data_IF_045625984478
#
_entry.id   IF_045625984478
#
_cell.length_a   1.000
_cell.length_b   1.000
_cell.length_c   1.000
_cell.angle_alpha   90.00
_cell.angle_beta   90.00
_cell.angle_gamma   90.00
#
_symmetry.space_group_name_H-M   'P 1'
#
loop_
_entity.id
_entity.type
_entity.pdbx_description
1 polymer ?
#
# COMPACT_ATOMS: atom_id res chain seq x y z
N UNK A 1 4.00 -16.44 4.58
CA UNK A 1 2.96 -16.02 4.46
C UNK A 1 2.20 -15.45 5.43
N UNK A 2 2.84 -14.34 5.15
CA UNK A 2 1.66 -12.90 6.62
C UNK A 2 0.38 -13.04 6.17
N UNK A 3 -0.57 -13.43 7.05
CA UNK A 3 -2.44 -13.09 6.75
C UNK A 3 -2.27 -11.59 7.11
N UNK A 4 -3.16 -11.06 5.99
CA UNK A 4 -3.41 -9.64 6.29
C UNK A 4 -5.24 -9.69 6.99
N UNK A 5 -4.65 -10.34 8.42
CA UNK A 5 -5.32 -10.53 9.49
C UNK A 5 -5.43 -9.67 10.73
N UNK A 6 -4.67 -8.76 10.71
CA UNK A 6 -4.56 -7.68 11.96
C UNK A 6 -3.81 -6.42 11.04
N UNK A 7 -3.85 -5.14 11.85
CA UNK A 7 -3.72 -3.72 11.24
C UNK A 7 -2.23 -4.08 11.16
N UNK A 8 -1.61 -4.73 12.31
CA UNK A 8 0.06 -4.59 11.98
C UNK A 8 0.37 -5.14 10.70
N UNK A 9 -0.23 -6.63 10.53
CA UNK A 9 -0.07 -6.99 9.39
C UNK A 9 -0.33 -6.14 7.78
N UNK A 10 -1.70 -5.68 7.78
CA UNK A 10 -1.80 -4.49 7.23
C UNK A 10 -0.92 -3.29 6.58
N UNK A 11 -0.62 -2.99 7.76
CA UNK A 11 0.38 -1.67 7.80
C UNK A 11 1.84 -2.16 7.38
N UNK A 12 2.06 -3.69 7.98
CA UNK A 12 3.65 -4.20 7.55
C UNK A 12 3.16 -4.25 6.06
N UNK A 13 2.63 -4.67 5.54
CA UNK A 13 2.24 -4.99 4.14
C UNK A 13 2.30 -4.02 3.29
N UNK A 14 1.84 -2.87 3.06
CA UNK A 14 1.64 -1.44 2.71
C UNK A 14 2.96 -0.81 2.89
N UNK A 15 3.72 -1.29 3.57
CA UNK A 15 4.77 -0.48 3.88
C UNK A 15 5.98 -0.82 2.82
N UNK A 16 5.82 -2.27 2.66
CA UNK A 16 6.37 -3.40 2.23
C UNK A 16 6.30 -2.93 0.87
N UNK A 17 4.94 -2.47 0.25
CA UNK A 17 4.64 -2.20 -0.93
C UNK A 17 4.80 -1.29 -1.53
N UNK A 18 4.81 0.01 -0.94
CA UNK A 18 5.92 1.03 -1.09
C UNK A 18 7.08 1.44 -1.42
N UNK A 19 7.37 0.31 -0.47
CA UNK A 19 9.49 0.14 -0.30
C UNK A 19 9.53 -0.41 -2.21
N UNK A 20 8.77 -1.68 -2.36
CA UNK A 20 9.20 -2.19 -3.44
C UNK A 20 8.76 -1.70 -4.93
N UNK A 21 7.60 -0.31 -4.84
CA UNK A 21 7.35 0.51 -5.73
C UNK A 21 8.43 1.34 -5.59
N UNK A 22 9.09 2.14 -4.62
CA UNK A 22 9.74 2.95 -4.83
C UNK A 22 11.21 2.54 -5.33
N UNK A 23 11.53 1.48 -5.42
CA UNK A 23 12.50 0.51 -5.54
C UNK A 23 12.81 0.16 -7.13
N UNK A 24 11.49 0.19 -7.70
CA UNK A 24 10.94 -0.15 -8.88
C UNK A 24 11.20 0.88 -9.75
N UNK A 25 10.25 2.40 -9.43
CA UNK A 25 11.00 3.32 -9.71
C UNK A 25 11.98 4.02 -10.13
N UNK A 26 12.81 3.59 -9.00
CA UNK A 26 14.34 3.85 -9.09
C UNK A 26 14.84 3.40 -9.73
N UNK A 27 14.70 2.07 -10.16
CA UNK A 27 15.61 1.16 -11.64
C UNK A 27 15.06 1.77 -12.20
N UNK A 28 13.66 2.53 -12.60
CA UNK A 28 13.44 2.62 -14.01
C UNK A 28 13.64 4.31 -14.57
N UNK A 29 14.57 4.72 -13.21
CA UNK A 29 15.08 6.20 -13.42
C UNK A 29 13.96 6.97 -13.35
N UNK A 30 12.85 6.45 -12.73
CA UNK A 30 11.72 7.74 -12.19
C UNK A 30 12.13 8.21 -10.82
N UNK A 31 12.84 9.29 -10.85
CA UNK A 31 13.14 9.86 -9.16
C UNK A 31 11.91 10.63 -8.69
N UNK A 32 10.89 11.27 -9.56
CA UNK A 32 9.98 11.79 -8.94
C UNK A 32 8.74 10.49 -8.41
N UNK A 33 8.51 9.58 -9.28
CA UNK A 33 7.56 8.80 -8.77
C UNK A 33 8.25 7.95 -7.31
N UNK A 34 9.76 7.74 -7.20
CA UNK A 34 10.33 6.97 -6.22
C UNK A 34 10.26 8.03 -4.96
N UNK A 35 10.08 8.88 -4.71
CA UNK A 35 10.13 10.07 -3.49
C UNK A 35 8.66 10.18 -3.53
N UNK A 36 7.53 10.01 -4.67
CA UNK A 36 6.34 9.98 -3.81
C UNK A 36 6.06 8.90 -3.10
N UNK A 37 6.89 7.13 -3.97
CA UNK A 37 6.43 5.82 -2.84
C UNK A 37 7.34 6.52 -1.92
N UNK A 38 8.28 7.12 -1.35
CA UNK A 38 8.83 7.27 -0.33
C UNK A 38 8.32 8.02 0.66
N UNK A 39 7.77 9.00 -0.18
CA UNK A 39 6.68 9.81 1.36
C UNK A 39 5.90 8.94 1.49
N UNK A 40 4.59 8.02 1.00
CA UNK A 40 4.09 7.11 1.17
C UNK A 40 3.97 6.20 2.28
N UNK A 41 5.16 5.65 1.91
CA UNK A 41 6.26 4.41 3.04
C UNK A 41 6.07 5.51 4.54
N UNK A 42 7.14 6.28 3.99
CA UNK A 42 7.38 7.10 5.93
C UNK A 42 6.00 7.47 6.24
N UNK A 43 4.95 7.98 5.36
CA UNK A 43 3.60 8.37 5.89
C UNK A 43 3.01 6.92 6.69
N UNK A 44 2.85 6.06 6.29
CA UNK A 44 2.65 4.90 6.66
C UNK A 44 3.34 4.38 7.54
N UNK A 45 4.51 4.18 8.21
CA UNK A 45 5.50 4.08 8.88
C UNK A 45 4.94 4.79 10.58
N UNK A 46 4.59 6.20 10.15
CA UNK A 46 4.15 6.85 11.16
C UNK A 46 3.13 6.54 11.65
N UNK A 47 1.94 6.79 11.01
CA UNK A 47 0.57 6.09 11.56
C UNK A 47 0.75 4.90 11.83
N UNK A 48 0.95 3.69 11.85
CA UNK A 48 1.38 2.76 12.11
C UNK A 48 1.91 2.68 13.73
N UNK A 49 3.15 3.32 14.16
CA UNK A 49 3.54 3.64 15.07
C UNK A 49 2.33 4.64 16.09
N UNK A 50 2.50 5.53 15.96
CA UNK A 50 0.80 6.28 16.47
C UNK A 50 -0.28 5.32 16.99
N UNK A 51 -0.48 4.72 15.72
CA UNK A 51 -2.00 4.13 16.17
C UNK A 51 -1.78 2.45 16.53
N UNK A 52 -0.95 2.40 16.91
CA UNK A 52 -0.45 0.81 17.11
C UNK A 52 -1.80 -0.05 18.41
N UNK A 53 -1.91 1.14 19.48
CA UNK A 53 -2.31 1.02 20.50
C UNK A 53 -3.90 1.21 20.65
N UNK A 54 -4.46 1.72 19.64
CA UNK A 54 -5.73 1.93 19.41
C UNK A 54 -6.73 1.11 18.66
N UNK A 55 -6.16 0.00 18.21
CA UNK A 55 -6.88 -0.83 17.25
C UNK A 55 -7.16 -1.37 18.67
N UNK A 56 -9.02 -2.17 17.79
CA UNK A 56 -9.68 -3.68 18.33
C UNK A 56 -8.93 -4.16 17.34
N UNK A 57 -8.32 -5.45 18.32
CA UNK A 57 -7.76 -6.47 18.21
C UNK A 57 -8.36 -7.93 17.42
N UNK A 58 -9.76 -7.17 17.17
CA UNK A 58 -10.61 -7.98 16.31
C UNK A 58 -9.55 -8.80 14.79
N UNK A 59 -9.93 -10.20 14.27
CA UNK A 59 -9.15 -10.36 13.29
C UNK A 59 -9.54 -9.66 12.16
N UNK A 60 -9.06 -9.45 11.17
CA UNK A 60 -9.58 -8.97 9.98
C UNK A 60 -9.78 -9.97 9.01
N UNK A 61 -10.70 -9.86 7.88
CA UNK A 61 -11.26 -11.38 7.24
C UNK A 61 -11.43 -10.89 5.70
N UNK A 62 -11.18 -12.44 4.76
CA UNK A 62 -11.49 -11.67 3.68
C UNK A 62 -10.34 -11.03 2.65
N UNK A 63 -9.40 -11.57 3.50
CA UNK A 63 -8.07 -10.67 2.58
C UNK A 63 -6.83 -11.59 2.20
N UNK A 64 -6.44 -11.20 0.79
CA UNK A 64 -5.38 -12.49 1.21
C UNK A 64 -4.40 -11.82 0.56
N UNK A 65 -2.56 -11.33 0.50
CA UNK A 65 -1.74 -10.93 0.29
C UNK A 65 -1.49 -11.67 -1.41
N UNK A 66 -1.80 -12.89 -1.43
CA UNK A 66 -1.90 -13.29 -3.11
C UNK A 66 -2.20 -12.15 -3.99
N UNK A 67 -3.26 -11.45 -3.77
CA UNK A 67 -4.53 -10.83 -4.63
C UNK A 67 -3.56 -9.68 -4.83
N UNK A 68 -2.60 -9.69 -4.02
CA UNK A 68 -2.18 -7.92 -4.28
C UNK A 68 -0.31 -8.14 -4.81
N UNK A 69 -0.15 -9.49 -5.53
CA UNK A 69 1.40 -8.59 -6.40
C UNK A 69 1.54 -8.58 -7.10
N UNK A 70 2.57 -7.67 -7.28
CA UNK A 70 2.89 -7.12 -8.26
C UNK A 70 4.17 -7.18 -9.04
N UNK A 71 3.81 -7.60 -10.45
CA UNK A 71 5.13 -7.75 -11.21
C UNK A 71 5.87 -6.75 -11.29
N UNK A 72 7.29 -6.35 -11.19
CA UNK A 72 8.45 -5.94 -10.91
C UNK A 72 8.77 -5.89 -11.94
N UNK A 73 9.13 -7.04 -13.03
CA UNK A 73 9.92 -7.51 -13.66
C UNK A 73 10.15 -6.48 -15.07
N UNK A 74 8.98 -5.94 -15.26
CA UNK A 74 8.87 -5.46 -16.48
C UNK A 74 8.30 -3.82 -16.61
N UNK A 75 9.26 -2.95 -17.14
CA UNK A 75 9.28 -1.77 -17.57
C UNK A 75 8.94 -1.70 -19.02
N UNK A 76 7.15 -1.43 -18.40
CA UNK A 76 6.72 -1.06 -19.83
C UNK A 76 4.93 -0.09 -18.92
N UNK A 77 4.58 0.80 -19.77
CA UNK A 77 3.56 1.90 -19.43
C UNK A 77 2.15 1.19 -19.15
N UNK A 78 1.92 -0.45 -19.76
CA UNK A 78 1.16 -0.76 -19.41
C UNK A 78 1.29 -1.66 -17.82
N UNK A 79 2.61 -1.99 -18.00
CA UNK A 79 2.55 -3.09 -16.72
C UNK A 79 2.75 -1.88 -15.28
N UNK A 80 3.34 -0.62 -15.73
CA UNK A 80 3.16 0.33 -14.81
C UNK A 80 2.11 0.63 -14.24
N UNK A 81 0.75 0.94 -15.10
CA UNK A 81 -0.65 1.25 -15.02
C UNK A 81 -1.18 0.13 -14.13
N UNK A 82 -0.93 -1.24 -14.58
CA UNK A 82 -1.29 -3.04 -14.23
C UNK A 82 -1.27 -2.54 -12.47
N UNK A 83 0.78 -2.20 -12.23
CA UNK A 83 0.93 -1.94 -10.76
C UNK A 83 0.10 -1.44 -9.76
N UNK A 84 0.16 -0.13 -10.66
CA UNK A 84 -0.59 0.89 -9.86
C UNK A 84 -2.02 0.71 -9.77
N UNK A 85 -2.56 0.23 -10.44
CA UNK A 85 -4.14 -0.23 -10.54
C UNK A 85 -4.25 -1.07 -9.37
N UNK A 86 -3.05 -2.79 -9.29
CA UNK A 86 -3.35 -3.46 -8.30
C UNK A 86 -3.23 -3.10 -6.80
N UNK A 87 -2.26 -2.11 -7.04
CA UNK A 87 -1.51 -0.77 -5.40
C UNK A 87 -2.75 -0.01 -5.16
N UNK A 88 -4.19 0.71 -6.06
CA UNK A 88 -5.29 1.05 -5.39
C UNK A 88 -5.96 0.04 -4.89
N UNK A 89 -6.16 -1.04 -5.26
CA UNK A 89 -7.66 -2.46 -5.05
C UNK A 89 -6.91 -2.56 -4.17
N UNK A 90 -5.73 -2.78 -3.89
CA UNK A 90 -5.51 -2.87 -2.44
C UNK A 90 -5.70 -2.08 -0.97
N UNK A 91 -5.41 -1.14 -1.32
CA UNK A 91 -5.55 0.49 -0.15
C UNK A 91 -7.00 0.69 -0.15
N UNK A 92 -7.71 0.12 -1.48
CA UNK A 92 -9.34 0.33 -1.33
C UNK A 92 -9.87 -0.73 -0.65
N UNK A 93 -9.20 -1.67 -0.70
CA UNK A 93 -9.98 -3.09 0.16
C UNK A 93 -9.22 -3.25 1.15
N UNK A 94 -9.04 -2.76 1.96
CA UNK A 94 -8.54 -2.87 3.26
C UNK A 94 -8.33 -1.73 4.11
N UNK A 95 -8.83 -0.54 3.37
CA UNK A 95 -9.03 0.48 4.00
C UNK A 95 -10.35 0.58 5.11
N UNK A 96 -11.69 0.11 4.22
CA UNK A 96 -12.59 0.28 5.44
C UNK A 96 -12.66 -0.89 5.98
N UNK A 97 -11.93 -1.65 6.46
CA UNK A 97 -11.68 -2.72 7.35
C UNK A 97 -10.86 -2.04 8.56
N UNK A 98 -10.08 -1.26 7.95
CA UNK A 98 -9.39 -0.39 9.21
C UNK A 98 -10.83 0.80 10.33
N UNK A 99 -10.62 0.07 11.55
CA UNK A 99 -11.04 0.93 12.90
C UNK A 99 -10.32 2.08 13.69
N UNK A 100 -9.27 2.50 12.91
CA UNK A 100 -8.80 3.63 12.92
C UNK A 100 -9.21 4.40 12.04
N UNK A 101 -9.42 5.93 12.75
CA UNK A 101 -9.63 6.73 11.75
C UNK A 101 -8.81 7.54 11.22
N UNK A 102 -7.96 7.57 11.60
CA UNK A 102 -6.27 8.24 10.80
C UNK A 102 -5.63 7.34 9.66
N UNK A 103 -5.25 5.99 10.03
CA UNK A 103 -4.98 4.86 9.50
C UNK A 103 -6.08 4.90 8.03
N UNK A 104 -7.46 4.78 8.62
CA UNK A 104 -8.12 4.47 7.15
C UNK A 104 -7.75 5.36 6.40
N UNK A 105 -8.09 6.88 6.23
CA UNK A 105 -7.96 8.08 5.86
C UNK A 105 -6.09 8.16 5.20
N UNK A 106 -5.05 7.53 5.47
CA UNK A 106 -4.11 7.60 5.36
C UNK A 106 -4.29 6.72 3.51
N UNK A 107 -4.26 5.37 4.09
CA UNK A 107 -5.04 4.16 3.01
C UNK A 107 -6.15 4.85 2.36
N UNK A 108 -7.14 5.21 2.41
CA UNK A 108 -8.04 6.02 1.50
C UNK A 108 -7.00 6.62 0.04
N UNK A 109 -6.25 7.43 1.00
CA UNK A 109 -5.60 8.68 0.34
C UNK A 109 -4.40 7.67 -0.77
N UNK A 110 -3.45 6.78 0.03
CA UNK A 110 -2.95 5.91 -0.90
C UNK A 110 -3.65 5.59 -2.37
N UNK A 111 -4.72 4.99 -1.74
CA UNK A 111 -5.68 3.94 -2.66
C UNK A 111 -6.41 5.19 -4.16
N UNK A 112 -6.44 6.78 -3.77
CA UNK A 112 -6.83 8.19 -4.89
C UNK A 112 -5.15 8.01 -5.59
N UNK A 113 -4.44 8.14 -4.76
CA UNK A 113 -3.18 8.50 -5.67
C UNK A 113 -2.36 7.40 -6.79
N UNK A 114 -2.80 5.83 -6.28
CA UNK A 114 -2.48 5.05 -6.86
C UNK A 114 -3.39 4.98 -8.28
N UNK A 115 -4.55 4.90 -7.87
CA UNK A 115 -6.12 4.98 -8.89
C UNK A 115 -5.06 6.59 -10.09
N UNK A 116 -4.79 7.41 -9.73
CA UNK A 116 -4.55 8.31 -10.76
C UNK A 116 -3.48 7.84 -11.60
N UNK A 117 -2.91 7.39 -10.53
CA UNK A 117 -1.43 6.85 -11.54
C UNK A 117 -1.95 5.59 -12.40
N UNK A 118 -2.55 4.73 -12.44
CA UNK A 118 -3.06 4.01 -13.18
C UNK A 118 -3.78 4.05 -14.67
N UNK A 119 -4.11 5.52 -14.54
CA UNK A 119 -4.86 5.96 -16.10
C UNK A 119 -3.50 6.52 -17.28
#
# INVERSE_FOLDING_TARGET
MSSLNTFGAIMTFAIEMETKLRDYYQSAGNTARAADADKRRANLERVRRENVTEIKLEPIEGLDEGDYTLNLDVQSDEARAAIEATAAMFYQDVAPKINVREAQRALERCARQHAEMAQ
#
